data_IF_248191908626
#
_entry.id   IF_248191908626
#
_cell.length_a   1.000
_cell.length_b   1.000
_cell.length_c   1.000
_cell.angle_alpha   90.00
_cell.angle_beta   90.00
_cell.angle_gamma   90.00
#
_symmetry.space_group_name_H-M   'P 1'
#
loop_
_entity.id
_entity.type
_entity.pdbx_description
1 polymer ?
#
# COMPACT_ATOMS: atom_id res chain seq x y z
N UNK A 1 -17.44 3.70 12.41
CA UNK A 1 -16.84 2.61 11.37
C UNK A 1 -15.51 2.62 12.42
N UNK A 2 -15.25 1.36 12.44
CA UNK A 2 -14.32 0.30 12.85
C UNK A 2 -13.05 0.94 11.97
N UNK A 3 -12.01 1.02 12.26
CA UNK A 3 -10.72 1.23 11.17
C UNK A 3 -10.29 0.17 10.92
N UNK A 4 -9.34 -0.50 9.63
CA UNK A 4 -9.21 -1.72 9.42
C UNK A 4 -7.81 -1.97 10.47
N UNK A 5 -8.11 -3.09 11.23
CA UNK A 5 -7.36 -3.82 12.27
C UNK A 5 -5.92 -4.55 11.06
N UNK A 6 -5.44 -3.32 10.34
CA UNK A 6 -4.42 -3.21 9.99
C UNK A 6 -3.06 -3.46 10.97
N UNK A 7 -2.42 -4.74 10.87
CA UNK A 7 -1.67 -5.34 11.93
C UNK A 7 -0.31 -4.88 11.53
N UNK A 8 -0.33 -4.49 10.12
CA UNK A 8 1.43 -3.95 9.12
C UNK A 8 0.64 -3.04 8.26
N UNK A 9 1.89 -2.05 7.99
CA UNK A 9 1.63 -0.99 7.07
C UNK A 9 3.18 -1.05 6.68
N UNK A 10 3.95 -1.71 5.31
CA UNK A 10 5.23 -1.11 5.04
C UNK A 10 5.38 -0.08 3.76
N UNK A 11 6.51 0.34 3.74
CA UNK A 11 6.08 0.87 2.16
C UNK A 11 8.09 1.38 2.15
N UNK A 12 8.25 0.82 0.64
CA UNK A 12 9.36 0.40 -0.12
C UNK A 12 9.29 1.35 -1.15
N UNK A 13 9.78 2.29 -1.11
CA UNK A 13 9.80 3.87 -2.38
C UNK A 13 11.53 3.91 -2.42
N UNK A 14 12.42 3.80 -3.36
CA UNK A 14 13.57 4.36 -4.19
C UNK A 14 13.91 5.40 -4.35
N UNK A 15 14.62 6.16 -4.11
CA UNK A 15 15.06 7.43 -4.59
C UNK A 15 15.56 6.91 -6.15
N UNK A 16 15.74 8.15 -6.79
CA UNK A 16 16.39 7.81 -7.78
C UNK A 16 18.01 8.38 -7.44
N UNK A 17 19.11 7.61 -7.42
CA UNK A 17 20.53 7.52 -7.12
C UNK A 17 21.17 8.29 -8.38
N UNK A 18 20.87 8.76 -9.07
CA UNK A 18 21.28 9.70 -10.31
C UNK A 18 21.16 10.98 -10.15
N UNK A 19 20.62 11.41 -8.84
CA UNK A 19 20.63 12.97 -8.75
C UNK A 19 21.67 13.31 -7.37
N UNK A 20 22.10 14.48 -7.56
CA UNK A 20 23.21 14.97 -6.54
C UNK A 20 22.37 15.06 -4.82
N UNK A 21 23.31 15.12 -3.79
CA UNK A 21 22.78 14.59 -2.69
C UNK A 21 21.63 15.91 -2.19
N UNK A 22 22.13 17.25 -2.52
CA UNK A 22 20.74 17.75 -1.99
C UNK A 22 19.82 17.94 -2.97
N UNK A 23 19.39 17.23 -4.46
CA UNK A 23 18.48 17.12 -4.83
C UNK A 23 17.77 15.89 -4.46
N UNK A 24 18.32 14.61 -4.00
CA UNK A 24 18.08 13.22 -3.20
C UNK A 24 17.89 13.29 -2.13
N UNK A 25 18.00 14.65 -1.26
CA UNK A 25 17.25 15.28 -0.27
C UNK A 25 16.13 15.74 -0.25
N UNK A 26 15.74 16.42 -1.12
CA UNK A 26 14.54 17.08 -1.67
C UNK A 26 13.38 16.38 -1.96
N UNK A 27 13.96 15.30 -3.23
CA UNK A 27 13.33 13.87 -3.41
C UNK A 27 12.79 13.46 -2.59
N UNK A 28 13.34 13.01 -1.51
CA UNK A 28 13.32 12.28 -0.38
C UNK A 28 12.15 12.84 0.45
N UNK A 29 12.18 14.26 0.62
CA UNK A 29 10.57 14.51 1.30
C UNK A 29 9.45 14.21 0.61
N UNK A 30 9.86 14.95 -0.72
CA UNK A 30 8.65 14.91 -1.46
C UNK A 30 8.01 13.22 -1.48
N UNK A 31 8.48 12.26 -1.80
CA UNK A 31 8.42 11.13 -2.09
C UNK A 31 8.10 10.33 -0.54
N UNK A 32 8.66 11.20 0.27
CA UNK A 32 7.86 10.83 2.05
C UNK A 32 6.66 10.95 2.32
N UNK A 33 6.05 12.42 1.41
CA UNK A 33 4.88 12.84 1.69
C UNK A 33 3.64 12.72 0.80
N UNK A 34 4.29 11.95 -0.51
CA UNK A 34 3.62 11.10 -1.20
C UNK A 34 2.80 10.08 -0.99
N UNK A 35 4.07 9.45 -0.51
CA UNK A 35 4.13 8.33 0.63
C UNK A 35 2.90 8.10 1.13
N UNK A 36 3.20 9.22 2.06
CA UNK A 36 2.09 9.27 3.61
C UNK A 36 0.64 9.20 3.10
N UNK A 37 0.43 10.19 2.30
CA UNK A 37 -0.79 9.89 1.20
C UNK A 37 -1.37 9.21 0.62
N UNK A 38 -0.29 8.21 0.00
CA UNK A 38 -0.73 7.30 -0.78
C UNK A 38 -1.48 6.48 0.70
N UNK A 39 -0.07 5.97 1.52
CA UNK A 39 -1.19 5.00 2.70
C UNK A 39 -2.43 5.74 3.33
N UNK A 40 -2.46 6.93 3.69
CA UNK A 40 -4.38 7.02 3.81
C UNK A 40 -5.10 7.07 2.67
N UNK A 41 -4.72 6.90 1.50
CA UNK A 41 -5.69 6.53 0.52
C UNK A 41 -5.87 4.97 0.51
N UNK A 42 -4.98 4.32 0.27
CA UNK A 42 -5.22 2.96 0.45
C UNK A 42 -5.35 2.14 1.67
N UNK A 43 -5.26 2.86 2.93
CA UNK A 43 -6.42 2.46 4.22
C UNK A 43 -8.03 2.74 3.89
N UNK A 44 -7.98 3.92 3.61
CA UNK A 44 -9.70 3.94 3.19
C UNK A 44 -10.25 3.38 1.89
N UNK A 45 -9.41 3.16 1.12
CA UNK A 45 -9.52 1.86 0.39
C UNK A 45 -9.83 0.59 0.57
N UNK A 46 -9.06 0.14 1.63
CA UNK A 46 -9.46 -1.26 2.44
C UNK A 46 -10.79 -1.13 3.10
N UNK A 47 -11.26 0.08 3.61
CA UNK A 47 -12.34 -0.54 4.43
C UNK A 47 -13.70 -0.59 3.26
N UNK A 48 -13.33 -0.54 2.00
CA UNK A 48 -14.54 -0.94 1.38
C UNK A 48 -14.17 -2.51 0.72
N UNK A 49 -12.88 -2.98 1.26
CA UNK A 49 -13.04 -4.49 0.09
C UNK A 49 -13.68 -5.67 1.86
N UNK A 50 -14.57 -5.87 1.76
CA UNK A 50 -14.97 -7.13 2.54
C UNK A 50 -14.91 -8.29 1.63
N UNK A 51 -14.40 -8.88 1.24
CA UNK A 51 -13.97 -10.00 -0.16
C UNK A 51 -12.95 -10.57 -0.53
N UNK A 52 -12.17 -11.38 -0.61
CA UNK A 52 -11.40 -11.87 -1.60
C UNK A 52 -11.55 -13.40 -2.09
N UNK A 53 -11.46 -13.55 -3.99
CA UNK A 53 -11.67 -14.58 -4.34
C UNK A 53 -13.13 -15.19 -4.43
N UNK A 54 -14.24 -14.12 -4.16
CA UNK A 54 -15.28 -14.66 -3.42
C UNK A 54 -15.82 -15.14 -2.06
N UNK A 55 -14.71 -14.92 -1.31
CA UNK A 55 -14.66 -15.21 0.62
C UNK A 55 -14.69 -14.43 0.88
N UNK A 56 -15.43 -14.18 2.17
CA UNK A 56 -15.61 -13.31 3.03
C UNK A 56 -14.12 -13.21 3.56
N UNK A 57 -13.43 -11.63 3.48
CA UNK A 57 -12.07 -11.24 4.00
C UNK A 57 -12.15 -10.53 5.14
N UNK A 58 -11.35 -9.84 5.54
CA UNK A 58 -10.67 -8.56 6.14
C UNK A 58 -9.30 -8.16 5.90
N UNK A 59 -8.91 -7.01 5.42
CA UNK A 59 -7.58 -6.53 5.15
C UNK A 59 -7.10 -6.64 6.50
N UNK A 60 -5.73 -7.01 6.26
CA UNK A 60 -4.73 -6.88 7.61
C UNK A 60 -3.66 -6.72 7.36
N UNK A 61 -3.02 -6.47 6.52
CA UNK A 61 -1.64 -6.22 5.87
C UNK A 61 -1.96 -5.05 4.59
N UNK A 62 -0.82 -4.59 4.55
CA UNK A 62 -0.40 -3.28 3.52
C UNK A 62 0.47 -3.31 3.32
N UNK A 63 1.48 -3.88 1.72
CA UNK A 63 2.50 -3.31 1.54
C UNK A 63 2.57 -2.12 0.14
N UNK A 64 3.06 -0.82 0.16
CA UNK A 64 3.14 -0.25 -0.69
C UNK A 64 4.83 -0.48 -1.46
N UNK A 65 4.85 -0.41 -2.33
CA UNK A 65 6.10 -0.32 -3.21
C UNK A 65 6.17 0.09 -4.97
N UNK A 66 7.74 0.56 -4.79
CA UNK A 66 8.01 0.96 -6.23
C UNK A 66 9.35 1.41 -6.11
N UNK A 67 9.49 2.80 -7.47
CA UNK A 67 10.59 3.46 -7.58
C UNK A 67 10.57 4.57 -6.98
N UNK A 68 10.35 5.74 -7.97
CA UNK A 68 9.77 6.82 -7.62
C UNK A 68 8.38 7.13 -6.57
N UNK A 69 7.37 6.29 -6.88
CA UNK A 69 6.20 6.12 -6.36
C UNK A 69 5.55 4.65 -6.01
N UNK A 70 4.52 4.52 -5.01
CA UNK A 70 3.95 3.35 -5.33
C UNK A 70 3.25 2.70 -6.07
N UNK A 71 3.71 1.60 -7.51
CA UNK A 71 3.18 1.33 -8.33
C UNK A 71 2.48 -0.21 -8.31
N UNK A 72 3.12 -0.37 -7.04
CA UNK A 72 2.38 -1.94 -6.65
C UNK A 72 2.05 -2.03 -5.30
N UNK A 73 0.58 -2.49 -4.75
CA UNK A 73 0.28 -2.47 -3.28
C UNK A 73 -0.01 -4.25 -3.43
N UNK A 74 0.48 -4.66 -2.34
CA UNK A 74 0.57 -5.73 -1.61
C UNK A 74 -0.36 -6.02 -0.25
N UNK A 75 -1.54 -6.77 -0.55
CA UNK A 75 -2.58 -6.81 0.36
C UNK A 75 -2.96 -8.18 0.75
N UNK A 76 -2.49 -8.29 2.42
CA UNK A 76 -2.57 -9.74 3.31
C UNK A 76 -4.15 -9.43 3.72
N UNK A 77 -5.06 -10.36 3.33
CA UNK A 77 -6.18 -10.38 3.80
C UNK A 77 -6.26 -11.90 4.76
N UNK A 78 -7.47 -11.77 6.05
CA UNK A 78 -7.54 -12.41 6.89
C UNK A 78 -8.99 -13.04 6.50
N UNK A 79 -9.20 -14.78 6.48
CA UNK A 79 -10.04 -15.07 5.68
C UNK A 79 -10.32 -16.61 6.86
N UNK A 80 -11.29 -17.10 6.89
CA UNK A 80 -11.64 -18.56 7.62
C UNK A 80 -11.05 -19.42 7.11
N UNK A 81 -10.41 -19.32 6.16
CA UNK A 81 -8.99 -20.70 5.60
C UNK A 81 -7.53 -19.94 5.83
N UNK A 82 -7.20 -18.75 6.55
CA UNK A 82 -6.46 -18.39 7.29
C UNK A 82 -5.75 -16.88 5.92
N UNK A 83 -4.18 -17.13 5.81
CA UNK A 83 -3.94 -15.69 5.34
C UNK A 83 -3.80 -15.81 3.98
N UNK A 84 -4.23 -14.52 2.96
CA UNK A 84 -3.92 -14.88 1.71
C UNK A 84 -3.53 -13.53 1.38
N UNK A 85 -1.97 -13.71 0.14
CA UNK A 85 -1.75 -12.50 -0.27
C UNK A 85 -2.09 -11.98 -1.43
N UNK A 86 -2.37 -11.08 -1.84
CA UNK A 86 -2.69 -10.92 -3.05
C UNK A 86 -1.55 -9.29 -3.74
N UNK A 87 -1.17 -9.39 -4.68
CA UNK A 87 0.21 -8.43 -5.48
C UNK A 87 -1.13 -7.52 -6.37
N UNK A 88 -1.40 -6.28 -6.29
CA UNK A 88 -2.12 -5.80 -7.52
C UNK A 88 -1.25 -4.30 -7.63
N UNK A 89 -1.20 -3.76 -9.10
CA UNK A 89 -0.87 -2.64 -9.43
C UNK A 89 -1.60 -1.88 -9.11
N UNK A 90 -1.38 -0.46 -8.88
CA UNK A 90 -1.63 0.55 -8.49
C UNK A 90 -3.16 0.68 -8.72
N UNK A 91 -3.16 0.77 -9.49
CA UNK A 91 -4.58 1.10 -10.76
C UNK A 91 -5.81 -0.21 -10.54
N UNK A 92 -5.35 -1.40 -10.53
CA UNK A 92 -6.20 -2.26 -10.11
C UNK A 92 -6.64 -2.56 -8.76
N UNK A 93 -6.25 -1.94 -7.98
CA UNK A 93 -5.88 -2.21 -6.10
C UNK A 93 -7.10 -1.10 -6.29
N UNK A 94 -6.73 -0.08 -6.67
CA UNK A 94 -8.03 1.47 -6.44
C UNK A 94 -9.49 0.68 -7.32
N UNK A 95 -9.32 -0.04 -8.33
CA UNK A 95 -10.94 -0.31 -8.67
C UNK A 95 -11.34 -2.02 -7.93
N UNK A 96 -11.07 -2.42 -6.74
CA UNK A 96 -11.63 -3.40 -6.28
C UNK A 96 -13.13 -2.97 -5.28
#
# INVERSE_FOLDING_TARGET
MTNPDLEFISVSILPDESLDPAEQARNFHSLACEAAAEIMHARAHCLKINQVDNNPAKVIGLKLSGKTFASTIEVTYSTDNGSVTRVYSKYNFYQL
#
